data_IF_774369508295
#
_entry.id   IF_774369508295
#
_cell.length_a   1.000
_cell.length_b   1.000
_cell.length_c   1.000
_cell.angle_alpha   90.00
_cell.angle_beta   90.00
_cell.angle_gamma   90.00
#
_symmetry.space_group_name_H-M   'P 1'
#
loop_
_entity.id
_entity.type
_entity.pdbx_description
1 polymer ?
#
# COMPACT_ATOMS: atom_id res chain seq x y z
N UNK A 1 -23.42 10.93 -8.55
CA UNK A 1 -24.72 10.65 -7.94
C UNK A 1 -25.34 11.32 -6.89
N UNK A 2 -26.44 11.78 -6.67
CA UNK A 2 -26.67 12.51 -5.33
C UNK A 2 -26.72 11.89 -3.99
N UNK A 3 -25.59 12.12 -3.33
CA UNK A 3 -25.74 11.32 -1.73
C UNK A 3 -27.15 10.35 -0.94
N UNK A 4 -28.46 10.80 -1.42
CA UNK A 4 -29.63 10.58 -0.99
C UNK A 4 -30.24 9.53 -1.62
N UNK A 5 -29.51 8.65 -2.73
CA UNK A 5 -30.27 8.34 -3.42
C UNK A 5 -29.83 6.65 -3.14
N UNK A 6 -28.22 6.53 -2.92
CA UNK A 6 -27.21 5.14 -2.34
C UNK A 6 -27.99 4.01 -1.85
N UNK A 7 -29.10 4.92 -0.79
CA UNK A 7 -29.57 3.65 0.42
C UNK A 7 -31.09 3.39 -0.72
N UNK A 8 -31.02 3.38 -1.62
CA UNK A 8 -32.55 2.65 -1.98
C UNK A 8 -32.34 1.46 -3.23
N UNK A 9 -31.21 1.15 -3.89
CA UNK A 9 -31.07 0.29 -4.71
C UNK A 9 -30.38 -1.27 -3.70
N UNK A 10 -31.55 -2.32 -4.06
CA UNK A 10 -31.39 -3.29 -3.29
C UNK A 10 -31.45 -4.40 -4.10
N UNK A 11 -31.87 -4.14 -5.39
CA UNK A 11 -31.48 -5.58 -6.49
C UNK A 11 -31.48 -5.05 -7.72
N UNK A 12 -30.49 -5.46 -7.99
CA UNK A 12 -30.23 -5.63 -9.67
C UNK A 12 -30.85 -6.89 -10.57
N UNK A 13 -31.75 -6.40 -10.89
CA UNK A 13 -32.90 -7.37 -12.02
C UNK A 13 -31.83 -7.73 -13.06
N UNK A 14 -31.14 -6.57 -13.91
CA UNK A 14 -31.49 -6.83 -15.45
C UNK A 14 -30.29 -4.78 -15.63
N UNK A 15 -28.76 -5.77 -15.98
CA UNK A 15 -28.25 -4.71 -16.88
C UNK A 15 -28.93 -3.83 -17.95
N UNK A 16 -29.45 -5.03 -18.79
CA UNK A 16 -29.31 -4.66 -20.14
C UNK A 16 -28.95 -4.42 -21.30
N UNK A 17 -29.07 -3.53 -22.27
CA UNK A 17 -28.13 -3.42 -23.60
C UNK A 17 -27.48 -2.46 -23.69
N UNK A 18 -27.42 -2.06 -22.19
CA UNK A 18 -26.97 -0.47 -22.32
C UNK A 18 -25.02 -0.43 -22.08
N UNK A 19 -24.48 0.21 -23.08
CA UNK A 19 -22.91 0.24 -22.50
C UNK A 19 -22.83 1.68 -21.52
N UNK A 20 -22.23 0.91 -20.35
CA UNK A 20 -22.08 2.05 -19.31
C UNK A 20 -21.05 3.05 -19.93
N UNK A 21 -21.66 4.38 -19.21
CA UNK A 21 -20.36 5.27 -19.41
C UNK A 21 -19.38 6.00 -18.51
N UNK A 22 -19.79 5.12 -17.15
CA UNK A 22 -19.21 5.30 -15.94
C UNK A 22 -19.54 4.47 -14.75
N UNK A 23 -18.75 3.66 -13.59
CA UNK A 23 -19.19 3.54 -12.57
C UNK A 23 -18.96 3.72 -11.10
N UNK A 24 -18.49 4.74 -11.94
CA UNK A 24 -17.93 5.83 -10.18
C UNK A 24 -19.08 5.85 -9.12
N UNK A 25 -18.42 5.36 -8.27
CA UNK A 25 -19.70 5.69 -7.00
C UNK A 25 -21.13 5.07 -7.15
N UNK A 26 -20.87 3.94 -7.97
CA UNK A 26 -22.33 3.56 -8.52
C UNK A 26 -23.08 3.31 -7.84
N UNK A 27 -22.13 2.17 -6.31
CA UNK A 27 -23.04 1.17 -5.38
C UNK A 27 -22.74 1.43 -4.04
N UNK A 28 -21.61 3.03 -3.92
CA UNK A 28 -21.58 3.21 -3.21
C UNK A 28 -22.18 3.40 -1.50
N UNK A 29 -21.87 2.96 -0.50
CA UNK A 29 -22.73 2.60 0.52
C UNK A 29 -23.93 1.81 0.65
N UNK A 30 -23.96 1.10 -0.48
CA UNK A 30 -25.37 -0.02 -0.89
C UNK A 30 -24.97 -1.22 0.32
N UNK A 31 -25.96 -1.13 1.51
CA UNK A 31 -25.76 -1.79 2.78
C UNK A 31 -27.41 -3.24 1.68
N UNK A 32 -27.14 -4.90 1.65
CA UNK A 32 -27.86 -5.63 1.45
C UNK A 32 -28.43 -5.71 0.00
N UNK A 33 -27.04 -4.83 -1.44
CA UNK A 33 -27.46 -5.02 -2.77
C UNK A 33 -27.42 -6.57 -2.90
N UNK A 34 -27.72 -7.04 -3.78
CA UNK A 34 -28.43 -8.12 -4.46
C UNK A 34 -27.97 -8.08 -5.95
N UNK A 35 -27.33 -8.59 -6.49
CA UNK A 35 -27.38 -8.90 -8.07
C UNK A 35 -27.82 -10.02 -8.53
N UNK A 36 -29.27 -10.26 -8.61
CA UNK A 36 -29.68 -11.07 -9.37
C UNK A 36 -30.14 -11.45 -10.90
N UNK A 37 -29.56 -10.71 -11.62
CA UNK A 37 -29.06 -10.27 -13.12
C UNK A 37 -28.62 -11.56 -13.94
N UNK A 38 -29.16 -11.96 -15.06
CA UNK A 38 -28.66 -13.14 -15.69
C UNK A 38 -27.66 -12.39 -16.50
N UNK A 39 -27.82 -11.39 -16.91
CA UNK A 39 -27.05 -10.44 -17.99
C UNK A 39 -25.63 -10.14 -17.32
N UNK A 40 -24.70 -9.72 -17.76
CA UNK A 40 -23.34 -8.74 -17.30
C UNK A 40 -23.87 -7.16 -17.55
N UNK A 41 -23.02 -6.26 -16.72
CA UNK A 41 -22.98 -4.96 -17.90
C UNK A 41 -22.03 -4.97 -19.03
N UNK A 42 -22.40 -4.24 -19.65
CA UNK A 42 -21.47 -3.85 -20.88
C UNK A 42 -20.95 -2.59 -20.21
N UNK A 43 -19.14 -2.80 -19.82
CA UNK A 43 -18.16 -1.76 -19.33
C UNK A 43 -17.66 -1.28 -20.62
N UNK A 44 -18.07 -1.35 -22.02
CA UNK A 44 -16.90 -1.54 -22.47
C UNK A 44 -16.47 0.05 -22.95
N UNK A 45 -17.12 1.33 -22.64
CA UNK A 45 -16.76 2.35 -22.27
C UNK A 45 -16.85 3.04 -21.32
N UNK A 46 -16.72 2.48 -20.08
CA UNK A 46 -16.41 2.18 -18.44
C UNK A 46 -14.51 2.84 -18.57
N UNK A 47 -14.28 3.76 -18.12
CA UNK A 47 -12.26 3.71 -17.65
C UNK A 47 -12.39 3.91 -16.24
N UNK A 48 -13.48 4.36 -15.47
CA UNK A 48 -13.81 4.39 -14.19
C UNK A 48 -14.31 4.00 -13.09
N UNK A 49 -14.43 3.01 -12.63
CA UNK A 49 -15.06 2.55 -10.96
C UNK A 49 -14.77 2.93 -9.95
N UNK A 50 -14.14 3.94 -9.91
CA UNK A 50 -13.73 4.41 -8.63
C UNK A 50 -14.69 4.42 -7.74
N UNK A 51 -14.44 3.88 -6.36
CA UNK A 51 -15.73 4.03 -5.13
C UNK A 51 -16.76 3.17 -5.53
N UNK A 52 -17.23 2.13 -6.49
CA UNK A 52 -18.32 2.04 -6.98
C UNK A 52 -18.63 0.97 -5.78
N UNK A 53 -18.19 0.14 -5.22
CA UNK A 53 -18.46 -0.58 -3.79
C UNK A 53 -18.04 -0.13 -2.98
N UNK A 54 -17.45 1.07 -2.32
CA UNK A 54 -16.76 1.64 -1.37
C UNK A 54 -17.93 1.90 0.49
N UNK A 55 -17.84 1.30 1.45
CA UNK A 55 -18.19 0.98 2.35
C UNK A 55 -19.70 0.19 2.08
N UNK A 56 -19.87 -0.45 1.17
CA UNK A 56 -20.29 -1.95 0.82
C UNK A 56 -20.67 -2.81 1.30
N UNK A 57 -21.80 -3.35 1.59
CA UNK A 57 -21.58 -4.80 2.52
C UNK A 57 -21.96 -5.85 1.33
N UNK A 58 -21.88 -5.77 -0.26
CA UNK A 58 -22.12 -6.06 -0.93
C UNK A 58 -21.12 -7.09 -1.74
N UNK A 59 -21.36 -8.54 -1.32
CA UNK A 59 -20.76 -9.73 -2.08
C UNK A 59 -20.78 -10.50 -2.87
N UNK A 60 -21.48 -9.86 -3.62
CA UNK A 60 -21.87 -10.72 -5.56
C UNK A 60 -20.93 -11.12 -6.11
N UNK A 61 -21.13 -12.22 -7.44
CA UNK A 61 -20.47 -12.73 -8.11
C UNK A 61 -20.20 -11.67 -8.97
N UNK A 62 -18.95 -11.21 -9.47
CA UNK A 62 -18.25 -9.97 -10.16
C UNK A 62 -17.28 -10.98 -11.42
N UNK A 63 -17.24 -12.35 -11.36
CA UNK A 63 -16.25 -12.98 -12.04
C UNK A 63 -16.15 -12.97 -13.64
N UNK A 64 -17.67 -12.53 -13.73
CA UNK A 64 -17.77 -12.38 -15.28
C UNK A 64 -17.71 -11.47 -16.13
N UNK A 65 -17.30 -10.08 -14.93
CA UNK A 65 -17.49 -8.66 -15.18
C UNK A 65 -16.20 -8.44 -16.54
N UNK A 66 -16.60 -7.55 -17.89
CA UNK A 66 -15.18 -7.34 -18.15
C UNK A 66 -15.13 -6.25 -17.79
N UNK A 67 -13.53 -6.34 -17.06
CA UNK A 67 -12.93 -5.18 -16.84
C UNK A 67 -11.83 -4.15 -17.27
N UNK A 68 -11.51 -4.77 -18.73
CA UNK A 68 -10.42 -4.76 -19.48
C UNK A 68 -10.32 -3.03 -20.00
N UNK A 69 -10.81 -2.34 -20.05
CA UNK A 69 -11.11 -0.78 -20.27
C UNK A 69 -11.08 -0.15 -19.05
N UNK A 70 -10.94 -0.12 -18.13
CA UNK A 70 -11.06 0.53 -16.76
C UNK A 70 -9.47 0.80 -16.27
N UNK A 71 -9.43 2.35 -16.50
CA UNK A 71 -8.30 2.44 -16.00
C UNK A 71 -8.08 3.03 -14.03
N UNK A 72 -9.46 3.26 -13.63
CA UNK A 72 -9.30 4.10 -12.37
C UNK A 72 -10.17 2.97 -11.21
N UNK A 73 -9.74 1.79 -10.85
CA UNK A 73 -9.79 1.14 -10.08
C UNK A 73 -10.21 1.81 -8.50
N UNK A 74 -9.47 2.82 -8.24
CA UNK A 74 -9.31 3.51 -6.62
C UNK A 74 -10.85 3.53 -5.94
N UNK A 75 -10.51 3.20 -4.72
CA UNK A 75 -11.49 2.85 -3.53
C UNK A 75 -12.75 1.73 -3.88
N UNK A 76 -12.57 0.89 -4.99
CA UNK A 76 -13.53 0.25 -5.23
C UNK A 76 -14.27 -0.40 -4.46
N UNK A 77 -13.74 -1.33 -3.90
CA UNK A 77 -13.76 -2.16 -2.57
C UNK A 77 -13.38 -1.50 -0.97
N UNK A 78 -13.12 -0.39 -0.91
CA UNK A 78 -12.91 0.48 0.09
C UNK A 78 -13.71 0.63 1.41
N UNK A 79 -13.44 -0.28 2.87
CA UNK A 79 -14.24 -0.73 3.99
C UNK A 79 -15.34 -1.18 3.38
N UNK A 80 -15.02 -2.70 2.40
CA UNK A 80 -16.54 -3.48 1.84
C UNK A 80 -16.14 -4.64 2.44
N UNK A 81 -17.22 -5.18 2.92
CA UNK A 81 -17.39 -6.75 2.52
C UNK A 81 -16.90 -7.54 1.58
N UNK A 82 -16.64 -7.10 0.76
CA UNK A 82 -16.31 -7.52 -0.66
C UNK A 82 -15.10 -8.78 -0.50
N UNK A 83 -15.35 -10.35 -0.47
CA UNK A 83 -14.24 -11.00 -0.57
C UNK A 83 -14.91 -12.06 -2.16
N UNK A 84 -15.12 -11.97 -3.42
CA UNK A 84 -16.28 -12.67 -4.09
C UNK A 84 -14.66 -12.95 -5.09
N UNK A 85 -14.61 -13.83 -5.77
CA UNK A 85 -13.50 -14.11 -7.13
C UNK A 85 -13.50 -13.19 -7.60
N UNK A 86 -11.95 -12.40 -8.71
CA UNK A 86 -12.07 -11.77 -9.08
C UNK A 86 -10.67 -12.07 -10.09
N UNK A 87 -10.04 -13.24 -9.97
CA UNK A 87 -8.96 -13.93 -10.16
C UNK A 87 -8.98 -13.74 -11.79
N UNK A 88 -9.63 -14.19 -12.08
CA UNK A 88 -10.16 -14.14 -13.85
C UNK A 88 -10.19 -12.70 -14.34
N UNK A 89 -10.31 -10.95 -13.46
CA UNK A 89 -9.79 -9.51 -14.04
C UNK A 89 -8.81 -9.35 -14.74
N UNK A 90 -9.04 -9.66 -15.83
CA UNK A 90 -7.96 -8.30 -17.33
C UNK A 90 -7.54 -6.88 -16.44
N UNK A 91 -7.11 -7.26 -15.48
CA UNK A 91 -6.40 -5.29 -14.88
C UNK A 91 -5.60 -5.10 -15.80
N UNK A 92 -4.85 -5.25 -17.10
CA UNK A 92 -3.89 -4.84 -17.38
C UNK A 92 -3.94 -3.51 -18.08
N UNK A 93 -5.51 -2.63 -18.03
CA UNK A 93 -5.27 -1.13 -18.65
C UNK A 93 -5.54 -0.56 -17.46
N UNK A 94 -5.31 -0.93 -15.88
CA UNK A 94 -5.51 0.02 -14.53
C UNK A 94 -4.24 0.81 -14.74
N UNK A 95 -4.42 2.10 -14.09
CA UNK A 95 -3.43 2.74 -13.77
C UNK A 95 -3.33 3.12 -12.54
N UNK A 96 -4.47 3.75 -12.27
CA UNK A 96 -4.97 3.61 -10.43
C UNK A 96 -5.37 2.83 -9.87
N UNK A 97 -4.67 2.01 -8.61
CA UNK A 97 -5.67 1.25 -8.13
C UNK A 97 -5.52 1.74 -6.20
N UNK A 98 -5.46 3.23 -6.11
CA UNK A 98 -5.70 3.65 -4.80
C UNK A 98 -6.60 3.45 -3.54
N UNK A 99 -6.27 2.67 -2.74
CA UNK A 99 -7.00 2.04 -1.64
C UNK A 99 -7.96 0.80 -1.82
N UNK A 100 -8.12 0.18 -3.18
CA UNK A 100 -8.95 -0.45 -4.13
C UNK A 100 -9.34 -1.96 -2.79
N UNK A 101 -8.58 -2.42 -1.97
CA UNK A 101 -9.03 -3.04 -1.04
C UNK A 101 -9.18 -2.73 0.69
N UNK A 102 -8.33 -1.23 0.99
CA UNK A 102 -8.29 -0.69 2.19
C UNK A 102 -9.48 -1.13 3.10
N UNK A 103 -8.96 -1.23 4.52
CA UNK A 103 -10.40 -1.86 5.48
C UNK A 103 -11.24 -2.71 4.65
N UNK A 104 -11.11 -3.59 3.52
CA UNK A 104 -12.24 -4.28 3.23
C UNK A 104 -11.66 -5.70 3.89
N UNK A 105 -12.67 -7.01 3.71
CA UNK A 105 -13.03 -8.50 3.53
C UNK A 105 -11.78 -9.29 3.14
N UNK A 106 -11.60 -8.36 2.08
CA UNK A 106 -10.67 -9.03 0.72
C UNK A 106 -9.66 -9.78 0.98
N UNK A 107 -9.66 -11.22 0.52
CA UNK A 107 -8.50 -12.22 0.79
C UNK A 107 -8.27 -13.18 -0.26
N UNK A 108 -9.05 -12.78 -1.59
CA UNK A 108 -8.92 -12.96 -2.61
C UNK A 108 -7.58 -13.37 -3.15
N UNK A 109 -7.40 -14.80 -4.06
CA UNK A 109 -6.40 -14.67 -5.04
C UNK A 109 -6.73 -13.80 -6.03
N UNK A 110 -5.20 -12.76 -6.15
CA UNK A 110 -4.96 -11.99 -7.51
C UNK A 110 -3.39 -11.81 -8.16
N UNK A 111 -2.75 -13.41 -7.83
CA UNK A 111 -1.44 -13.13 -7.85
C UNK A 111 -1.01 -13.47 -9.67
N UNK A 112 -2.36 -13.53 -10.58
CA UNK A 112 -2.12 -13.49 -11.79
C UNK A 112 -2.16 -12.05 -12.51
N UNK A 113 -2.59 -11.62 -11.40
CA UNK A 113 -2.97 -10.39 -12.24
C UNK A 113 -2.24 -9.12 -12.89
N UNK A 114 -2.34 -9.16 -14.48
CA UNK A 114 -1.06 -7.85 -15.12
C UNK A 114 -1.27 -6.60 -14.51
N UNK A 115 -0.12 -5.98 -13.70
CA UNK A 115 0.06 -4.69 -12.49
C UNK A 115 0.91 -3.61 -13.29
N UNK A 116 1.41 -4.25 -14.81
CA UNK A 116 2.19 -3.59 -15.33
C UNK A 116 2.27 -2.06 -15.61
N UNK A 117 1.00 -1.31 -15.81
CA UNK A 117 0.48 -0.50 -16.49
C UNK A 117 0.10 0.41 -15.02
N UNK A 118 -0.06 -0.44 -13.78
CA UNK A 118 -0.65 0.22 -12.56
C UNK A 118 0.29 1.46 -12.44
N UNK A 119 0.14 3.00 -11.76
CA UNK A 119 0.62 3.83 -11.82
C UNK A 119 1.14 3.99 -9.70
N UNK A 120 -0.11 3.77 -9.32
CA UNK A 120 -0.54 4.47 -8.16
C UNK A 120 -1.02 3.20 -7.52
N UNK A 121 -0.51 2.85 -6.50
CA UNK A 121 -0.98 1.35 -5.55
C UNK A 121 -1.03 2.03 -3.70
N UNK A 122 -1.05 3.62 -3.39
CA UNK A 122 -1.40 3.40 -2.02
C UNK A 122 -2.48 3.60 -1.97
N UNK A 123 -2.42 2.82 -0.23
CA UNK A 123 -2.87 1.99 0.82
C UNK A 123 -3.86 0.85 0.03
N UNK A 124 -3.10 0.46 -1.30
CA UNK A 124 -4.23 -0.64 -1.98
C UNK A 124 -4.68 -1.70 -0.79
N UNK A 125 -3.39 -2.17 0.15
CA UNK A 125 -4.12 -3.20 1.28
C UNK A 125 -3.91 -2.75 2.71
N UNK A 126 -3.85 -1.16 2.77
CA UNK A 126 -4.28 -0.82 4.52
C UNK A 126 -5.66 -1.47 5.49
N UNK A 127 -4.68 -2.01 5.92
CA UNK A 127 -6.22 -2.71 7.26
C UNK A 127 -6.25 -3.87 6.76
N UNK A 128 -5.98 -4.62 6.00
CA UNK A 128 -6.91 -5.60 5.73
C UNK A 128 -6.03 -7.15 5.94
N UNK A 129 -6.70 -8.22 5.92
CA UNK A 129 -6.05 -9.23 6.48
C UNK A 129 -5.61 -10.01 5.13
N UNK A 130 -5.13 -9.42 4.07
CA UNK A 130 -4.56 -9.79 3.15
C UNK A 130 -3.19 -10.55 3.13
N UNK A 131 -2.58 -11.23 2.71
CA UNK A 131 -1.26 -12.47 3.10
C UNK A 131 -1.30 -13.42 1.43
N UNK A 132 -1.72 -12.92 0.41
CA UNK A 132 -1.88 -13.63 -0.96
C UNK A 132 -0.42 -13.29 -1.89
N UNK A 133 0.00 -14.24 -2.59
CA UNK A 133 1.17 -14.46 -3.29
C UNK A 133 0.79 -13.05 -4.37
N UNK A 134 2.17 -12.34 -4.41
CA UNK A 134 2.09 -11.05 -5.16
C UNK A 134 3.65 -11.31 -5.77
N UNK A 135 4.69 -12.18 -6.09
CA UNK A 135 6.09 -12.29 -6.78
C UNK A 135 5.78 -12.21 -7.94
N UNK A 136 4.75 -12.33 -8.36
CA UNK A 136 5.07 -12.16 -9.91
C UNK A 136 4.16 -10.94 -10.92
N UNK A 137 4.15 -10.12 -9.87
CA UNK A 137 3.43 -8.58 -10.02
C UNK A 137 4.72 -8.19 -10.44
N UNK A 138 4.83 -7.14 -11.79
CA UNK A 138 5.81 -6.38 -12.37
C UNK A 138 4.98 -4.80 -12.00
N UNK A 139 5.53 -4.14 -10.91
CA UNK A 139 5.55 -3.03 -10.49
C UNK A 139 6.15 -2.29 -10.57
N UNK A 140 7.18 -2.37 -11.74
CA UNK A 140 8.34 -1.12 -12.33
C UNK A 140 7.86 0.08 -12.75
N UNK A 141 6.23 0.31 -13.20
CA UNK A 141 5.90 1.72 -13.14
C UNK A 141 5.04 2.43 -12.26
N UNK A 142 4.92 1.53 -11.12
CA UNK A 142 4.31 2.15 -9.94
C UNK A 142 5.37 2.94 -9.19
N UNK A 143 5.10 4.70 -9.12
CA UNK A 143 5.67 5.82 -8.59
C UNK A 143 5.28 5.92 -6.83
N UNK A 144 3.80 5.51 -6.43
CA UNK A 144 3.54 5.35 -5.12
C UNK A 144 2.77 4.19 -4.13
N UNK A 145 3.88 3.70 -3.41
CA UNK A 145 3.16 2.56 -2.08
C UNK A 145 3.31 2.85 -1.21
N UNK A 146 2.54 4.33 -0.95
CA UNK A 146 2.88 4.59 0.49
C UNK A 146 1.64 3.81 1.02
N UNK A 147 1.67 3.83 2.21
CA UNK A 147 0.26 3.11 3.13
C UNK A 147 0.21 1.60 2.83
N UNK A 148 0.97 1.19 1.69
CA UNK A 148 0.49 -0.25 0.75
C UNK A 148 0.27 -1.14 1.83
N UNK A 149 0.82 -1.74 2.79
CA UNK A 149 0.40 -3.02 3.41
C UNK A 149 0.58 -2.53 5.15
N UNK A 150 0.24 -1.11 5.01
CA UNK A 150 0.35 -0.78 6.85
C UNK A 150 -0.64 -1.27 7.57
N UNK A 151 -0.29 -1.40 8.68
CA UNK A 151 -1.54 -2.39 9.54
C UNK A 151 -2.26 -3.66 8.82
N UNK A 152 -0.87 -4.34 8.11
CA UNK A 152 -1.12 -5.75 7.40
C UNK A 152 -0.39 -6.57 7.81
N UNK A 153 -0.30 -8.16 7.80
CA UNK A 153 -0.19 -8.77 8.27
C UNK A 153 0.25 -9.79 7.14
N UNK A 154 0.83 -8.79 5.52
CA UNK A 154 1.43 -9.21 4.43
C UNK A 154 3.00 -9.66 4.77
N UNK A 155 3.35 -11.12 4.60
CA UNK A 155 4.85 -11.32 4.78
C UNK A 155 5.04 -12.35 3.57
N UNK A 156 5.22 -12.31 2.46
CA UNK A 156 5.09 -13.20 1.20
C UNK A 156 6.57 -12.74 0.34
N UNK A 157 7.30 -13.36 -0.13
CA UNK A 157 8.27 -12.67 -1.26
C UNK A 157 7.85 -11.79 -2.35
N UNK A 158 8.58 -10.76 -2.19
CA UNK A 158 8.28 -9.49 -2.95
C UNK A 158 9.63 -8.97 -3.26
N UNK A 159 10.82 -10.28 -2.99
CA UNK A 159 12.18 -9.76 -3.04
C UNK A 159 12.42 -9.37 -4.71
N UNK A 160 11.73 -9.81 -5.54
CA UNK A 160 12.09 -9.80 -7.09
C UNK A 160 10.92 -8.19 -7.67
N UNK A 161 10.73 -7.59 -6.78
CA UNK A 161 9.56 -6.24 -7.14
C UNK A 161 10.94 -5.26 -7.70
N UNK A 162 10.58 -4.98 -8.95
CA UNK A 162 11.32 -3.54 -9.51
C UNK A 162 10.90 -2.21 -8.53
N UNK A 163 10.98 -1.97 -7.79
CA UNK A 163 11.04 -0.82 -6.70
C UNK A 163 11.41 0.46 -7.57
N UNK A 164 12.51 0.59 -9.16
CA UNK A 164 13.24 1.96 -9.08
C UNK A 164 12.54 3.20 -9.53
N UNK A 165 11.18 3.01 -10.10
CA UNK A 165 10.06 4.09 -10.51
C UNK A 165 9.81 4.39 -9.06
N UNK A 166 9.70 3.97 -7.63
CA UNK A 166 8.97 4.10 -6.38
C UNK A 166 9.36 5.65 -6.32
N UNK A 167 8.99 6.67 -5.70
CA UNK A 167 9.29 7.81 -5.45
C UNK A 167 8.76 7.99 -3.39
N UNK A 168 7.45 7.11 -3.30
CA UNK A 168 6.88 7.48 -2.29
C UNK A 168 6.91 5.91 -1.42
N UNK A 169 7.28 5.59 -0.48
CA UNK A 169 7.17 4.43 0.35
C UNK A 169 6.59 4.78 1.52
N UNK A 170 6.55 6.03 1.84
CA UNK A 170 5.87 6.36 3.40
C UNK A 170 5.11 5.34 3.83
N UNK A 171 5.18 5.18 5.50
CA UNK A 171 4.21 4.11 5.74
C UNK A 171 4.38 2.14 5.31
N UNK A 172 4.88 2.39 3.98
CA UNK A 172 4.55 0.90 3.89
C UNK A 172 4.25 -0.27 4.26
N UNK A 173 5.42 -0.88 5.26
CA UNK A 173 4.96 -1.37 6.28
C UNK A 173 5.36 -1.05 8.06
N UNK A 174 4.15 0.10 8.08
CA UNK A 174 4.27 0.58 9.54
C UNK A 174 3.49 -0.55 10.24
N UNK A 175 3.40 -0.76 11.33
CA UNK A 175 2.32 -1.60 12.11
C UNK A 175 2.81 -3.11 11.50
N UNK A 176 3.57 -3.59 10.83
CA UNK A 176 3.38 -4.48 10.02
C UNK A 176 4.59 -5.68 10.57
N UNK A 177 4.28 -6.67 10.65
CA UNK A 177 4.83 -8.14 10.73
C UNK A 177 5.93 -8.63 9.70
N UNK A 178 6.10 -7.58 8.73
CA UNK A 178 6.68 -8.07 7.50
C UNK A 178 8.08 -7.88 7.67
N UNK A 179 8.74 -9.58 7.16
CA UNK A 179 10.53 -10.01 7.39
C UNK A 179 10.83 -10.44 6.12
N UNK A 180 10.03 -9.89 5.23
CA UNK A 180 10.76 -10.34 3.47
C UNK A 180 11.99 -9.40 3.46
N UNK A 181 12.87 -10.71 2.38
CA UNK A 181 13.91 -9.89 1.98
C UNK A 181 13.61 -8.57 1.02
N UNK A 182 14.38 -7.52 1.19
CA UNK A 182 14.10 -6.49 0.15
C UNK A 182 15.83 -5.64 -0.17
N UNK A 183 16.83 -6.69 0.66
CA UNK A 183 18.09 -5.93 0.01
C UNK A 183 18.42 -5.80 -1.10
N UNK A 184 17.99 -5.98 -2.27
CA UNK A 184 18.34 -6.04 -3.43
C UNK A 184 17.30 -5.06 -3.75
N UNK A 185 16.51 -4.40 -3.90
CA UNK A 185 15.39 -2.97 -4.03
C UNK A 185 16.15 -1.81 -4.36
N UNK A 186 15.83 -1.49 -5.55
CA UNK A 186 16.63 0.30 -5.95
C UNK A 186 16.18 0.90 -5.46
N UNK A 187 16.34 1.41 -4.49
CA UNK A 187 15.15 2.79 -3.61
C UNK A 187 15.63 3.62 -4.33
N UNK A 188 16.99 4.23 -5.27
CA UNK A 188 17.69 5.45 -5.70
C UNK A 188 16.86 6.50 -5.97
N UNK A 189 15.35 6.24 -6.32
CA UNK A 189 14.25 7.40 -6.44
C UNK A 189 13.16 7.53 -5.42
N UNK A 190 13.51 6.92 -4.28
CA UNK A 190 12.29 6.90 -3.04
C UNK A 190 13.24 8.28 -2.16
N UNK A 191 11.91 9.25 -2.17
CA UNK A 191 11.90 10.73 -1.62
C UNK A 191 11.20 10.44 -0.23
N UNK A 192 10.61 9.71 -0.02
CA UNK A 192 10.01 9.86 1.36
C UNK A 192 9.68 8.08 1.97
N UNK A 193 10.46 7.76 3.02
CA UNK A 193 10.27 6.69 3.83
C UNK A 193 10.06 6.79 5.25
N UNK A 194 9.52 8.00 5.34
CA UNK A 194 8.92 8.08 6.63
C UNK A 194 7.55 6.82 7.11
N UNK A 195 7.74 7.05 8.69
CA UNK A 195 7.59 5.67 9.09
C UNK A 195 7.21 3.94 8.39
N UNK A 196 8.41 3.86 7.41
CA UNK A 196 8.35 2.49 6.41
C UNK A 196 7.92 1.35 7.61
N UNK A 197 9.15 1.66 8.12
CA UNK A 197 8.97 0.20 9.34
C UNK A 197 8.76 0.60 10.98
N UNK A 198 8.00 1.40 11.26
CA UNK A 198 7.30 1.93 12.77
C UNK A 198 6.84 0.66 12.93
N UNK A 199 6.76 1.01 14.14
CA UNK A 199 5.70 -0.19 15.14
C UNK A 199 4.59 0.99 16.35
N UNK A 200 4.26 -0.07 16.69
CA UNK A 200 3.94 0.85 17.97
C UNK A 200 4.42 0.40 19.59
N UNK A 201 3.99 0.99 20.67
CA UNK A 201 4.22 0.66 22.07
C UNK A 201 3.97 -0.36 22.41
N UNK A 202 2.72 -1.57 21.53
CA UNK A 202 2.32 -2.15 21.93
C UNK A 202 2.76 -3.74 21.64
N UNK A 203 3.02 -4.75 22.25
CA UNK A 203 4.19 -5.81 21.60
C UNK A 203 3.79 -6.34 20.28
N UNK A 204 2.27 -6.40 20.01
CA UNK A 204 1.63 -6.88 18.82
C UNK A 204 1.66 -6.22 17.56
N UNK A 205 2.27 -4.91 18.14
CA UNK A 205 2.16 -4.19 16.65
C UNK A 205 3.80 -3.23 16.64
N UNK A 206 4.77 -4.23 17.19
CA UNK A 206 6.05 -3.71 17.18
C UNK A 206 6.83 -4.69 15.44
N UNK A 207 7.01 -3.48 15.14
CA UNK A 207 7.73 -3.84 13.68
C UNK A 207 8.62 -4.77 13.94
N UNK A 208 9.17 -6.17 13.48
CA UNK A 208 9.85 -7.19 13.68
C UNK A 208 11.17 -7.01 12.99
N UNK A 209 10.68 -6.09 11.45
CA UNK A 209 11.93 -6.01 10.39
C UNK A 209 13.28 -6.14 10.83
N UNK A 210 14.02 -6.55 10.61
CA UNK A 210 15.63 -6.26 10.85
C UNK A 210 16.04 -7.20 9.16
N UNK A 211 15.59 -7.02 8.23
CA UNK A 211 16.59 -7.20 6.82
C UNK A 211 17.81 -6.09 6.93
N UNK A 212 18.85 -6.99 5.75
CA UNK A 212 19.76 -5.84 5.26
C UNK A 212 19.39 -4.72 4.31
N UNK A 213 20.14 -3.57 4.84
CA UNK A 213 19.68 -2.33 4.34
C UNK A 213 20.94 -1.92 3.39
N UNK A 214 22.15 -2.36 3.91
CA UNK A 214 23.30 -1.45 3.69
C UNK A 214 23.62 -1.29 2.72
N UNK A 215 23.14 -2.02 1.24
CA UNK A 215 23.68 -1.25 0.34
C UNK A 215 22.24 -0.55 -0.68
N UNK A 216 21.52 -0.39 0.37
CA UNK A 216 20.40 0.80 -0.50
C UNK A 216 21.02 2.40 -0.57
N UNK A 217 20.55 2.53 -1.88
CA UNK A 217 20.71 4.11 -2.37
C UNK A 217 19.38 5.18 -1.71
N UNK A 218 20.08 6.03 -0.75
CA UNK A 218 19.13 6.49 -0.17
C UNK A 218 19.83 8.37 -0.10
N UNK A 219 20.59 8.59 -1.11
CA UNK A 219 21.04 9.48 -1.51
C UNK A 219 19.89 10.43 -2.12
N UNK A 220 18.65 10.10 -2.47
CA UNK A 220 17.40 11.17 -2.81
C UNK A 220 16.63 10.99 -1.59
N UNK A 221 16.70 10.62 -0.55
CA UNK A 221 15.63 10.82 0.22
C UNK A 221 15.35 12.30 1.11
N UNK A 222 14.24 12.74 1.03
CA UNK A 222 14.03 13.61 1.63
C UNK A 222 13.42 13.62 3.32
N UNK A 223 12.43 12.45 3.28
CA UNK A 223 11.45 12.51 4.96
C UNK A 223 12.32 10.98 5.41
N UNK A 224 12.78 11.14 6.47
CA UNK A 224 12.85 9.78 7.02
C UNK A 224 12.51 10.09 8.58
N UNK A 225 11.30 11.02 8.92
CA UNK A 225 10.50 10.50 10.13
C UNK A 225 9.80 9.32 11.00
N UNK A 226 10.47 8.83 12.02
CA UNK A 226 9.64 7.67 12.67
C UNK A 226 9.85 6.60 11.88
N UNK A 227 11.02 6.38 10.61
CA UNK A 227 11.28 5.49 9.95
C UNK A 227 10.79 4.16 10.80
N UNK A 228 11.67 4.40 11.88
CA UNK A 228 12.39 2.62 12.95
C UNK A 228 11.60 3.35 14.13
N UNK A 229 10.73 3.82 14.86
CA UNK A 229 10.28 4.20 16.00
C UNK A 229 9.39 2.75 16.62
N UNK A 230 9.84 2.39 17.58
CA UNK A 230 9.25 1.27 18.14
C UNK A 230 9.31 -0.03 17.31
N UNK A 231 10.95 0.21 16.21
CA UNK A 231 11.64 -0.95 15.48
C UNK A 231 11.94 -1.87 16.18
N UNK A 232 12.64 -3.61 15.38
CA UNK A 232 13.12 -4.36 15.88
C UNK A 232 14.54 -4.08 15.30
N UNK A 233 14.98 -3.21 14.48
CA UNK A 233 15.68 -3.34 13.28
C UNK A 233 17.23 -2.66 14.69
N UNK A 234 18.25 -3.27 13.73
CA UNK A 234 19.26 -2.72 14.04
C UNK A 234 20.43 -3.01 12.99
N UNK A 235 20.27 -3.21 12.15
CA UNK A 235 21.09 -3.70 10.77
C UNK A 235 21.79 -2.34 11.06
N UNK A 236 23.25 -2.63 9.65
CA UNK A 236 24.41 -1.79 9.38
C UNK A 236 23.50 -0.57 8.20
N UNK A 237 23.45 1.16 8.70
CA UNK A 237 23.27 1.88 7.73
C UNK A 237 23.94 3.17 8.24
N UNK A 238 25.81 2.92 8.69
CA UNK A 238 26.85 3.64 8.40
C UNK A 238 26.55 4.16 7.12
N UNK A 239 26.84 3.35 6.15
CA UNK A 239 27.17 4.01 4.28
C UNK A 239 25.81 4.73 3.82
N UNK A 240 24.90 4.70 4.67
CA UNK A 240 24.31 5.47 3.73
C UNK A 240 24.55 6.97 3.66
N UNK A 241 24.25 7.29 2.85
CA UNK A 241 24.26 8.86 2.24
C UNK A 241 23.28 9.47 2.46
N UNK A 242 23.23 10.75 3.49
CA UNK A 242 21.87 11.13 3.88
C UNK A 242 21.81 12.80 3.84
N UNK A 243 22.77 13.00 2.85
CA UNK A 243 22.91 14.70 2.60
C UNK A 243 21.78 15.16 2.46
N UNK A 244 20.52 14.63 1.71
CA UNK A 244 19.71 15.71 1.03
C UNK A 244 18.66 15.40 2.32
N UNK A 245 18.97 14.46 3.19
CA UNK A 245 17.17 14.56 4.32
C UNK A 245 17.04 15.53 5.28
N UNK A 246 16.05 15.79 4.96
CA UNK A 246 15.62 17.31 5.78
C UNK A 246 15.08 16.75 7.30
N UNK A 247 14.36 15.77 7.26
CA UNK A 247 13.32 15.70 8.43
C UNK A 247 13.89 13.88 8.94
N UNK A 248 14.22 14.04 9.80
CA UNK A 248 14.28 12.64 11.06
C UNK A 248 13.96 12.74 12.18
N UNK A 249 12.81 13.41 12.38
CA UNK A 249 12.03 13.28 13.83
C UNK A 249 11.69 11.85 14.05
N UNK A 250 11.98 11.57 15.44
CA UNK A 250 11.18 10.41 15.79
C UNK A 250 12.38 9.08 15.33
N UNK A 251 12.74 9.22 14.53
CA UNK A 251 13.43 8.28 13.33
C UNK A 251 14.05 6.89 14.00
N UNK A 252 14.68 6.89 15.41
CA UNK A 252 14.68 5.53 16.11
C UNK A 252 14.45 5.64 17.66
N UNK A 253 13.12 6.54 17.50
CA UNK A 253 12.93 6.31 19.28
C UNK A 253 12.02 4.96 19.45
N UNK A 254 12.45 4.95 20.60
CA UNK A 254 11.77 3.03 21.26
C UNK A 254 12.46 2.65 20.56
N UNK A 255 13.43 2.25 19.68
CA UNK A 255 14.20 1.37 18.95
C UNK A 255 15.60 0.98 19.94
N UNK A 256 15.65 -0.61 19.67
CA UNK A 256 17.05 -0.93 19.97
C UNK A 256 18.75 -0.68 19.10
N UNK A 257 17.98 0.22 18.59
CA UNK A 257 19.22 0.61 17.26
C UNK A 257 20.21 0.87 18.12
N UNK A 258 21.78 0.82 17.62
CA UNK A 258 23.10 1.99 18.08
C UNK A 258 24.52 1.59 16.88
N UNK A 259 23.67 1.59 16.04
CA UNK A 259 24.80 1.58 14.81
C UNK A 259 25.56 2.55 14.76
N UNK A 260 26.56 2.93 13.89
CA UNK A 260 27.54 4.42 13.66
C UNK A 260 26.93 5.16 12.54
N UNK A 261 26.81 6.11 13.27
CA UNK A 261 26.47 7.59 12.36
C UNK A 261 27.33 8.05 12.04
N UNK A 262 28.76 8.24 12.75
CA UNK A 262 29.32 9.33 12.83
C UNK A 262 30.22 9.96 11.06
N UNK A 263 29.71 8.98 10.40
CA UNK A 263 29.73 9.36 8.67
C UNK A 263 28.98 10.04 8.42
N UNK A 264 27.43 10.17 8.54
CA UNK A 264 26.40 11.13 8.08
C UNK A 264 26.28 12.39 7.80
N UNK A 265 26.64 13.04 7.07
CA UNK A 265 26.52 14.20 6.42
C UNK A 265 24.97 14.92 6.91
N UNK A 266 24.77 15.55 8.29
CA UNK A 266 23.48 16.20 8.42
C UNK A 266 23.35 17.01 8.09
N UNK A 267 23.74 17.90 7.32
CA UNK A 267 24.12 19.22 7.12
C UNK A 267 22.74 20.50 6.49
N UNK A 268 21.79 19.32 6.02
CA UNK A 268 20.64 19.48 5.09
C UNK A 268 19.08 19.05 6.45
N UNK A 269 19.52 18.68 7.53
CA UNK A 269 18.38 18.29 8.16
C UNK A 269 17.80 19.78 9.18
N UNK A 270 16.90 19.72 9.19
CA UNK A 270 16.18 20.91 9.51
C UNK A 270 14.90 20.27 10.58
N UNK A 271 14.44 19.12 10.72
CA UNK A 271 13.86 18.50 11.28
C UNK A 271 14.48 17.08 12.52
N UNK A 272 15.26 17.44 13.10
CA UNK A 272 15.67 16.37 14.45
C UNK A 272 15.14 15.90 15.90
N UNK A 273 14.21 16.48 16.09
CA UNK A 273 13.11 16.42 16.90
C UNK A 273 13.29 15.39 17.48
N UNK A 274 13.36 15.03 18.56
CA UNK A 274 13.15 13.49 19.32
C UNK A 274 13.31 12.22 18.48
N UNK A 275 14.81 12.13 17.95
CA UNK A 275 15.08 11.01 17.03
C UNK A 275 15.74 9.77 17.82
N UNK A 276 16.37 10.21 18.81
CA UNK A 276 16.09 9.57 19.70
C UNK A 276 15.96 9.55 21.38
N UNK A 277 14.38 9.70 21.60
CA UNK A 277 13.98 10.48 22.82
C UNK A 277 13.77 9.22 23.82
N UNK A 278 12.74 8.29 23.69
CA UNK A 278 12.64 7.18 24.73
C UNK A 278 13.07 5.89 24.74
N UNK A 279 13.38 5.47 25.72
CA UNK A 279 14.35 4.18 25.84
C UNK A 279 15.09 3.48 24.40
N UNK A 280 16.20 3.93 24.20
CA UNK A 280 16.89 4.15 23.04
C UNK A 280 18.06 3.19 23.53
N UNK A 281 19.14 2.73 22.64
CA UNK A 281 20.36 1.84 23.04
C UNK A 281 21.19 2.83 22.55
N UNK A 282 21.30 3.84 21.94
CA UNK A 282 22.17 4.37 20.80
C UNK A 282 23.15 5.37 22.41
N UNK A 283 24.25 4.69 21.95
CA UNK A 283 25.88 5.23 22.76
C UNK A 283 25.99 6.12 21.96
N UNK A 284 26.88 7.48 23.22
CA UNK A 284 27.58 8.55 22.52
C UNK A 284 29.03 8.14 21.49
N UNK A 285 29.46 7.14 21.67
CA UNK A 285 30.54 6.60 20.80
C UNK A 285 29.78 6.66 19.38
N UNK A 286 28.84 6.48 19.32
CA UNK A 286 28.38 5.46 17.70
C UNK A 286 27.40 7.29 16.65
N UNK A 287 27.49 8.54 17.58
CA UNK A 287 27.11 9.51 16.57
C UNK A 287 27.96 10.73 17.33
#
# INVERSE_FOLDING_TARGET
MNRTLARKIRTIEQWGDIAWTSMDNAFSGCSGLTINAADVPDLSRVMDMSGMFHFSSFTGDLSKWDVSSITDMSYMFWSSSFNGDISGWDVSSATEMVSMFAGSSFTGDISEWNVSSVTNMQSMFFDVDFNGDLSKWDVSSVTDMSDMFRNTDFNRDISKWDVSSVTDMNSMFAYSSFTGDISGWNVSSVTDMGEMFKGDSESSFRSVFNGDLSEWNVSSVLYMNSMFTYSSFTGDISGWDVSSVTNMEYMFDSSPFNGDLSKWDISSVTNMEHMFYDNTSMSSENY
#
